data_IF_992607531189
#
_entry.id   IF_992607531189
#
_cell.length_a   1.000
_cell.length_b   1.000
_cell.length_c   1.000
_cell.angle_alpha   90.00
_cell.angle_beta   90.00
_cell.angle_gamma   90.00
#
_symmetry.space_group_name_H-M   'P 1'
#
loop_
_entity.id
_entity.type
_entity.pdbx_description
1 polymer ?
#
# COMPACT_ATOMS: atom_id res chain seq x y z
N UNK A 1 -25.58 -16.40 -51.23
CA UNK A 1 -25.11 -14.89 -51.30
C UNK A 1 -24.70 -14.39 -49.96
N UNK A 2 -24.93 -15.40 -48.42
CA UNK A 2 -25.09 -14.86 -47.44
C UNK A 2 -23.81 -15.06 -46.67
N UNK A 3 -22.85 -15.85 -47.18
CA UNK A 3 -21.90 -15.99 -46.24
C UNK A 3 -20.77 -14.69 -46.49
N UNK A 4 -20.46 -14.50 -47.57
CA UNK A 4 -20.06 -13.36 -48.11
C UNK A 4 -20.22 -12.36 -47.09
N UNK A 5 -20.95 -11.76 -46.82
CA UNK A 5 -21.80 -10.60 -46.13
C UNK A 5 -21.58 -11.19 -44.61
N UNK A 6 -21.72 -12.13 -44.15
CA UNK A 6 -21.06 -12.88 -42.40
C UNK A 6 -20.05 -12.45 -42.67
N UNK A 7 -18.62 -12.80 -43.67
CA UNK A 7 -18.24 -13.21 -43.40
C UNK A 7 -16.90 -11.67 -42.98
N UNK A 8 -17.27 -10.62 -44.29
CA UNK A 8 -17.22 -9.34 -44.53
C UNK A 8 -17.90 -8.17 -43.03
N UNK A 9 -18.80 -8.97 -42.29
CA UNK A 9 -19.00 -8.16 -41.27
C UNK A 9 -18.09 -8.99 -40.26
N UNK A 10 -17.90 -9.87 -40.15
CA UNK A 10 -17.03 -10.47 -38.94
C UNK A 10 -15.55 -10.02 -39.43
N UNK A 11 -15.31 -9.81 -40.75
CA UNK A 11 -13.77 -9.24 -40.64
C UNK A 11 -13.50 -7.53 -40.16
N UNK A 12 -14.52 -7.00 -40.15
CA UNK A 12 -14.94 -5.71 -40.14
C UNK A 12 -14.60 -5.40 -38.36
N UNK A 13 -15.61 -6.07 -37.54
CA UNK A 13 -15.74 -6.31 -36.46
C UNK A 13 -14.80 -6.98 -35.47
N UNK A 14 -14.26 -7.46 -35.56
CA UNK A 14 -12.81 -8.56 -34.69
C UNK A 14 -11.66 -6.80 -34.43
N UNK A 15 -11.38 -5.60 -35.53
CA UNK A 15 -10.20 -5.00 -35.00
C UNK A 15 -11.33 -3.81 -34.09
N UNK A 16 -12.32 -3.49 -33.96
CA UNK A 16 -13.27 -2.93 -33.30
C UNK A 16 -13.58 -3.31 -31.61
N UNK A 17 -13.40 -4.38 -31.84
CA UNK A 17 -13.86 -5.45 -30.32
C UNK A 17 -12.41 -5.76 -29.85
N UNK A 18 -11.49 -5.67 -30.45
CA UNK A 18 -9.95 -5.97 -29.86
C UNK A 18 -9.19 -4.04 -29.55
N UNK A 19 -9.90 -2.99 -30.23
CA UNK A 19 -9.93 -1.85 -29.91
C UNK A 19 -10.36 -1.64 -28.87
N UNK A 20 -11.56 -2.01 -28.49
CA UNK A 20 -11.93 -1.72 -26.97
C UNK A 20 -11.55 -2.50 -26.03
N UNK A 21 -10.91 -3.43 -26.01
CA UNK A 21 -9.86 -4.07 -24.78
C UNK A 21 -8.55 -3.06 -24.71
N UNK A 22 -8.11 -2.40 -25.73
CA UNK A 22 -7.17 -1.77 -25.39
C UNK A 22 -7.43 -0.49 -24.82
N UNK A 23 -8.51 -0.13 -23.39
CA UNK A 23 -8.28 0.34 -22.99
C UNK A 23 -6.37 1.44 -22.45
N UNK A 24 -6.86 2.63 -23.34
CA UNK A 24 -5.29 3.24 -23.05
C UNK A 24 -5.38 3.33 -21.32
N UNK A 25 -4.53 2.89 -20.40
CA UNK A 25 -4.00 3.09 -19.26
C UNK A 25 -4.35 4.23 -18.99
N UNK A 26 -5.04 5.53 -18.53
CA UNK A 26 -5.42 6.76 -18.66
C UNK A 26 -4.25 6.91 -17.64
N UNK A 27 -3.31 7.61 -18.25
CA UNK A 27 -2.10 8.34 -17.43
C UNK A 27 -1.65 7.73 -16.33
N UNK A 28 -1.71 6.67 -15.73
CA UNK A 28 -1.11 5.62 -15.27
C UNK A 28 0.17 6.44 -14.47
N UNK A 29 0.87 6.75 -15.54
CA UNK A 29 2.19 7.83 -15.11
C UNK A 29 2.10 8.89 -14.66
N UNK A 30 1.21 9.58 -15.55
CA UNK A 30 1.61 11.07 -15.24
C UNK A 30 1.83 11.66 -13.96
N UNK A 31 1.30 10.74 -12.99
CA UNK A 31 1.11 11.37 -11.81
C UNK A 31 2.01 10.22 -10.46
N UNK A 32 2.73 9.20 -11.36
CA UNK A 32 3.21 8.43 -10.77
C UNK A 32 4.90 8.68 -10.07
N UNK A 33 5.10 9.97 -10.44
CA UNK A 33 6.57 11.02 -10.24
C UNK A 33 6.34 11.55 -8.81
N UNK A 34 4.71 12.13 -9.12
CA UNK A 34 4.60 12.85 -7.67
C UNK A 34 3.91 11.79 -6.62
N UNK A 35 3.50 10.42 -6.65
CA UNK A 35 2.95 9.61 -6.13
C UNK A 35 4.22 9.05 -4.77
N UNK A 36 5.29 9.00 -6.02
CA UNK A 36 6.50 8.34 -5.64
C UNK A 36 7.19 9.12 -4.68
N UNK A 37 7.24 10.80 -4.61
CA UNK A 37 7.65 11.66 -4.45
C UNK A 37 6.94 12.00 -2.67
N UNK A 38 5.72 12.04 -2.68
CA UNK A 38 4.93 11.91 -1.62
C UNK A 38 5.13 11.19 -1.06
N UNK A 39 5.05 9.49 -1.30
CA UNK A 39 5.15 8.21 -0.28
C UNK A 39 6.71 8.09 0.41
N UNK A 40 7.47 8.50 -0.63
CA UNK A 40 9.03 9.35 0.10
C UNK A 40 8.73 10.55 1.34
N UNK A 41 8.42 11.41 1.02
CA UNK A 41 7.89 12.56 1.82
C UNK A 41 7.57 11.74 3.24
N UNK A 42 7.02 11.14 2.63
CA UNK A 42 5.45 10.30 4.37
C UNK A 42 6.73 9.32 4.62
N UNK A 43 7.82 9.03 4.41
CA UNK A 43 8.08 7.83 5.20
C UNK A 43 9.59 8.96 5.99
N UNK A 44 10.39 9.86 5.38
CA UNK A 44 10.85 11.11 6.13
C UNK A 44 10.37 11.35 7.46
N UNK A 45 11.18 10.86 8.31
CA UNK A 45 10.49 10.55 10.00
C UNK A 45 11.62 12.48 10.21
N UNK A 46 12.63 12.60 9.76
CA UNK A 46 13.37 14.08 9.83
C UNK A 46 13.96 14.07 9.11
N UNK A 47 13.76 15.34 7.69
CA UNK A 47 14.32 15.62 6.97
C UNK A 47 16.00 16.73 7.01
N UNK A 48 15.96 16.96 8.34
CA UNK A 48 17.03 17.57 8.72
C UNK A 48 17.88 16.56 9.38
N UNK A 49 17.87 15.14 9.39
CA UNK A 49 18.80 14.02 10.03
C UNK A 49 19.96 14.60 10.16
N UNK A 50 20.76 15.05 8.62
CA UNK A 50 22.06 15.51 8.04
C UNK A 50 23.08 16.37 8.87
N UNK A 51 21.86 17.37 9.83
CA UNK A 51 22.46 18.15 10.29
C UNK A 51 22.27 17.95 12.55
N UNK A 52 21.62 17.05 12.55
CA UNK A 52 21.38 16.37 13.83
C UNK A 52 22.17 15.46 14.01
N UNK A 53 23.50 15.76 14.43
CA UNK A 53 24.31 14.26 15.13
C UNK A 53 23.97 13.95 16.29
N UNK A 54 23.15 14.48 16.75
CA UNK A 54 23.04 13.87 18.28
C UNK A 54 22.41 12.14 18.20
N UNK A 55 22.95 11.79 18.33
CA UNK A 55 23.04 10.25 19.06
C UNK A 55 21.56 9.98 19.55
N UNK A 56 20.33 9.35 18.90
CA UNK A 56 19.26 9.03 19.24
C UNK A 56 19.51 8.08 20.86
N UNK A 57 18.72 8.74 21.94
CA UNK A 57 18.96 8.53 23.09
C UNK A 57 17.66 6.71 23.16
N UNK A 58 18.91 6.09 23.43
CA UNK A 58 18.53 4.32 23.17
C UNK A 58 17.46 4.17 24.43
N UNK A 59 16.68 3.33 24.12
CA UNK A 59 15.35 2.76 25.26
C UNK A 59 16.55 2.82 26.68
N UNK A 60 15.68 3.33 27.66
CA UNK A 60 16.39 3.19 28.94
C UNK A 60 16.56 1.45 29.41
N UNK A 61 17.17 0.70 30.18
CA UNK A 61 17.87 0.09 30.25
C UNK A 61 16.12 -0.76 31.25
N UNK A 62 15.46 0.30 31.77
CA UNK A 62 14.44 -0.23 32.87
C UNK A 62 12.97 -0.58 31.85
N UNK A 63 13.12 0.29 30.38
CA UNK A 63 12.19 0.19 29.81
C UNK A 63 12.24 -1.21 29.35
N UNK A 64 13.86 -1.69 28.35
CA UNK A 64 13.68 -2.94 28.03
C UNK A 64 13.53 -4.11 28.48
N UNK A 65 13.95 -3.92 29.97
CA UNK A 65 13.30 -4.69 31.30
C UNK A 65 11.89 -5.30 30.77
N UNK A 66 11.13 -3.84 31.20
CA UNK A 66 10.13 -4.56 31.59
C UNK A 66 9.02 -4.34 30.30
N UNK A 67 9.99 -4.01 29.21
CA UNK A 67 8.92 -4.83 27.33
C UNK A 67 9.31 -6.42 27.78
N UNK A 68 10.33 -6.96 28.09
CA UNK A 68 10.77 -8.49 28.37
C UNK A 68 10.44 -9.31 29.09
N UNK A 69 9.65 -8.63 30.64
CA UNK A 69 9.40 -9.46 31.69
C UNK A 69 7.72 -9.19 31.14
N UNK A 70 6.99 -8.78 30.61
CA UNK A 70 5.83 -8.25 29.72
C UNK A 70 5.35 -9.47 28.52
N UNK A 71 6.69 -9.96 28.09
CA UNK A 71 6.48 -10.53 27.12
C UNK A 71 7.17 -12.04 27.58
N UNK A 72 7.37 -12.20 28.36
CA UNK A 72 7.19 -13.49 29.39
C UNK A 72 6.05 -13.70 30.26
N UNK A 73 5.24 -12.29 30.67
CA UNK A 73 4.17 -12.84 30.99
C UNK A 73 2.92 -13.29 29.99
N UNK A 74 3.10 -12.56 29.21
CA UNK A 74 2.15 -12.72 28.03
C UNK A 74 1.89 -14.37 27.67
N UNK A 75 2.94 -14.94 27.92
CA UNK A 75 2.52 -16.71 28.07
C UNK A 75 2.17 -17.66 28.87
N UNK A 76 1.96 -17.02 30.14
CA UNK A 76 1.31 -17.20 31.26
C UNK A 76 0.36 -17.51 31.47
N UNK A 77 -0.74 -17.09 30.77
CA UNK A 77 -2.01 -16.60 30.76
C UNK A 77 -2.25 -15.82 29.74
N UNK A 78 -3.63 -15.79 28.49
CA UNK A 78 -4.00 -14.83 27.88
C UNK A 78 -4.15 -13.63 28.58
N UNK A 79 -3.32 -12.57 28.69
CA UNK A 79 -3.91 -11.03 29.31
C UNK A 79 -5.06 -10.87 28.35
N UNK A 80 -5.88 -10.08 29.75
CA UNK A 80 -7.51 -9.75 28.86
C UNK A 80 -7.00 -8.61 28.06
N UNK A 81 -7.02 -9.09 26.88
CA UNK A 81 -7.52 -8.12 25.57
C UNK A 81 -8.16 -6.94 26.36
N UNK A 82 -8.19 -5.44 26.56
CA UNK A 82 -9.33 -4.65 26.75
C UNK A 82 -8.86 -4.30 25.13
N UNK A 83 -10.22 -4.98 24.73
CA UNK A 83 -10.81 -4.57 23.46
C UNK A 83 -10.91 -3.46 23.07
N UNK A 84 -10.07 -2.36 22.35
CA UNK A 84 -10.50 -1.60 21.74
C UNK A 84 -11.43 -1.65 20.36
N UNK A 85 -12.38 -1.09 21.05
CA UNK A 85 -13.43 -1.27 20.14
C UNK A 85 -13.59 0.24 19.21
N UNK A 86 -11.90 -0.41 17.91
CA UNK A 86 -12.48 -0.03 16.64
C UNK A 86 -13.24 0.31 16.19
N UNK A 87 -14.18 1.40 16.05
CA UNK A 87 -15.62 1.46 15.58
C UNK A 87 -15.44 1.46 14.32
N UNK A 88 -15.19 0.39 13.55
CA UNK A 88 -16.07 0.03 11.92
C UNK A 88 -17.07 0.11 11.96
N UNK A 89 -17.70 1.08 11.84
CA UNK A 89 -18.84 0.92 11.48
C UNK A 89 -19.55 0.38 10.32
N UNK A 90 -20.86 -0.17 9.95
CA UNK A 90 -21.69 -0.83 9.25
C UNK A 90 -21.53 -0.50 8.01
#
# INVERSE_FOLDING_TARGET
>A
MSHSFLRAAGTALLPLTLAACAVPAPHADKVLGQSLTDMKNAQVINPAADRNMATASGMPAATAKLGYDQYIKSFKAPEKTNGFTIGLGK
#
